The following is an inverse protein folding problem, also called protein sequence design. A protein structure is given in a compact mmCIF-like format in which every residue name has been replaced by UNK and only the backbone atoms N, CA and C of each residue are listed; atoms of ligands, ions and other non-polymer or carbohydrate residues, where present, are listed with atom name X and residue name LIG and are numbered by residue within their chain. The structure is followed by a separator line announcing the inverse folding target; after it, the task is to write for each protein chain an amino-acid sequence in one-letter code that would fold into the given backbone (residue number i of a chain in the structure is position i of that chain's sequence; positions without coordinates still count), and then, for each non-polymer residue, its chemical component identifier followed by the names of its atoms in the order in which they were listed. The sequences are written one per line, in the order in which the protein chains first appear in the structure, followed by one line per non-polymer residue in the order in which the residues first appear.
data_IF_716365500205
#
_entry.id   IF_716365500205
#
_cell.length_a   1.000
_cell.length_b   1.000
_cell.length_c   1.000
_cell.angle_alpha   90.00
_cell.angle_beta   90.00
_cell.angle_gamma   90.00
#
_symmetry.space_group_name_H-M   'P 1'
#
loop_
_entity.id
_entity.type
_entity.pdbx_description
1 polymer ?
#
# COMPACT_ATOMS: atom_id res chain seq x y z
N UNK A 1 48.50 -13.87 26.04
CA UNK A 1 47.46 -14.33 25.02
C UNK A 1 46.57 -13.25 24.73
N UNK A 2 46.22 -11.67 23.56
CA UNK A 2 45.39 -11.00 23.96
C UNK A 2 44.12 -11.50 23.52
N UNK A 3 43.57 -11.82 23.70
CA UNK A 3 41.83 -11.82 23.45
C UNK A 3 41.57 -10.83 23.73
N UNK A 4 41.36 -9.83 22.50
CA UNK A 4 40.62 -8.74 21.56
C UNK A 4 39.22 -9.42 21.26
N UNK A 5 38.15 -9.36 22.59
CA UNK A 5 37.13 -9.38 22.53
C UNK A 5 36.71 -8.45 21.61
N UNK A 6 36.10 -9.25 20.11
CA UNK A 6 35.74 -8.47 18.52
C UNK A 6 34.02 -9.02 19.53
N UNK A 7 33.28 -7.63 19.90
CA UNK A 7 32.08 -7.37 20.44
C UNK A 7 31.29 -8.14 18.81
N UNK A 8 30.71 -8.85 19.29
CA UNK A 8 29.88 -9.55 18.19
C UNK A 8 29.10 -8.45 17.47
N UNK A 9 29.60 -8.53 15.93
CA UNK A 9 29.27 -7.34 14.81
C UNK A 9 27.32 -7.74 14.46
N UNK A 10 26.82 -6.86 14.92
CA UNK A 10 24.86 -7.27 14.53
C UNK A 10 25.19 -7.54 12.88
N UNK A 11 24.87 -8.45 12.82
CA UNK A 11 24.06 -8.56 11.19
C UNK A 11 23.81 -7.52 10.45
N UNK A 12 24.31 -6.69 9.42
CA UNK A 12 23.69 -5.81 8.56
C UNK A 12 22.93 -6.48 7.66
N UNK A 13 21.35 -5.93 7.24
CA UNK A 13 21.02 -6.37 5.75
C UNK A 13 21.92 -6.50 4.61
N UNK A 14 21.82 -7.59 3.81
CA UNK A 14 22.51 -7.29 2.34
C UNK A 14 22.43 -6.14 1.54
N UNK A 15 23.46 -6.02 1.08
CA UNK A 15 23.58 -4.66 0.13
C UNK A 15 23.49 -3.17 0.30
N UNK A 16 23.02 -2.92 1.71
CA UNK A 16 22.45 -1.65 2.80
C UNK A 16 24.48 -0.79 2.98
N UNK A 17 25.16 -0.44 1.90
CA UNK A 17 26.15 0.06 1.71
C UNK A 17 26.28 1.91 2.23
N UNK A 18 26.63 2.96 2.51
CA UNK A 18 26.91 4.16 2.57
C UNK A 18 26.49 4.50 1.46
N UNK A 19 26.61 3.73 0.34
CA UNK A 19 27.12 4.56 -1.32
C UNK A 19 25.37 4.53 -2.02
N UNK A 20 25.12 3.23 -1.25
CA UNK A 20 23.82 3.09 -1.47
C UNK A 20 22.43 3.73 -0.64
N UNK A 21 22.92 3.74 0.68
CA UNK A 21 21.99 4.84 0.78
C UNK A 21 21.29 6.28 1.01
N UNK A 22 23.18 6.92 0.50
CA UNK A 22 23.28 7.91 0.20
C UNK A 22 22.38 8.00 -1.43
N UNK A 23 22.74 6.79 -2.45
CA UNK A 23 21.58 6.85 -3.19
C UNK A 23 20.04 6.77 -2.80
N UNK A 24 19.67 6.12 -2.40
CA UNK A 24 18.44 5.74 -1.30
C UNK A 24 17.70 6.99 -0.72
N UNK A 25 18.53 8.02 -0.51
CA UNK A 25 17.88 9.54 -0.10
C UNK A 25 17.87 10.04 -1.64
N UNK A 26 18.73 10.20 -2.35
CA UNK A 26 18.49 11.05 -3.76
C UNK A 26 16.80 10.72 -4.48
N UNK A 27 16.92 8.87 -4.51
CA UNK A 27 15.40 8.36 -4.63
C UNK A 27 14.62 9.17 -3.86
N UNK A 28 14.67 9.17 -2.24
CA UNK A 28 13.22 9.37 -1.70
C UNK A 28 13.03 10.81 -1.73
N UNK A 29 14.41 11.76 -2.33
CA UNK A 29 13.80 13.44 -2.67
C UNK A 29 13.26 13.19 -4.13
N UNK A 30 13.28 12.62 -5.07
CA UNK A 30 13.18 12.40 -6.37
C UNK A 30 11.66 11.66 -5.99
N UNK A 31 10.89 10.85 -5.61
CA UNK A 31 9.87 10.61 -5.01
C UNK A 31 8.97 11.26 -4.59
N UNK A 32 9.53 12.40 -3.73
CA UNK A 32 8.81 13.21 -2.38
C UNK A 32 8.25 14.36 -3.93
N UNK A 33 8.95 14.87 -5.24
CA UNK A 33 8.91 15.89 -5.67
C UNK A 33 7.68 14.99 -6.71
N UNK A 34 7.63 13.78 -7.24
CA UNK A 34 7.01 13.30 -8.12
C UNK A 34 5.49 12.99 -7.87
N UNK A 35 5.39 12.17 -6.42
CA UNK A 35 4.12 12.26 -5.76
C UNK A 35 3.48 13.55 -5.64
N UNK A 36 4.30 14.98 -5.05
CA UNK A 36 3.77 16.06 -5.12
C UNK A 36 3.19 16.64 -5.63
N UNK A 37 3.79 16.90 -6.59
CA UNK A 37 3.56 16.76 -7.89
C UNK A 37 1.60 16.81 -9.01
N UNK A 38 2.18 15.19 -8.56
CA UNK A 38 0.72 14.58 -9.10
C UNK A 38 -0.41 14.99 -8.08
N UNK A 39 -0.16 15.41 -6.76
CA UNK A 39 -0.98 15.05 -5.69
C UNK A 39 -1.68 16.55 -6.13
N UNK A 40 -1.02 17.61 -6.22
CA UNK A 40 -1.16 19.05 -6.70
C UNK A 40 -1.89 19.28 -8.19
N UNK A 41 -1.53 18.52 -8.98
CA UNK A 41 -2.32 18.60 -9.88
C UNK A 41 -3.38 17.81 -10.37
N UNK A 42 -3.72 17.13 -9.75
CA UNK A 42 -4.77 16.49 -9.40
C UNK A 42 -5.99 17.40 -8.61
N UNK A 43 -5.26 18.14 -7.76
CA UNK A 43 -6.18 18.57 -6.47
C UNK A 43 -6.97 19.98 -7.49
N UNK A 44 -5.90 20.58 -8.45
CA UNK A 44 -6.01 22.13 -9.03
C UNK A 44 -7.18 21.01 -9.99
N UNK A 45 -6.74 20.39 -10.92
CA UNK A 45 -7.49 19.97 -12.37
C UNK A 45 -8.93 18.76 -11.88
N UNK A 46 -9.03 18.47 -11.26
CA UNK A 46 -10.10 17.51 -10.32
C UNK A 46 -11.56 18.28 -10.79
N UNK A 47 -12.61 17.72 -11.08
CA UNK A 47 -13.75 17.84 -10.88
C UNK A 47 -14.31 17.39 -9.73
N UNK A 48 -15.43 17.73 -9.20
CA UNK A 48 -16.27 17.77 -7.96
C UNK A 48 -17.21 16.13 -7.94
N UNK A 49 -16.71 15.41 -8.72
CA UNK A 49 -17.14 14.14 -8.66
C UNK A 49 -16.74 13.17 -7.15
N UNK A 50 -17.90 12.99 -6.98
CA UNK A 50 -17.88 12.19 -5.50
C UNK A 50 -18.79 10.68 -5.51
N UNK A 51 -18.08 10.09 -4.53
CA UNK A 51 -19.22 8.65 -3.96
C UNK A 51 -19.92 8.44 -3.18
N UNK A 52 -20.83 8.51 -2.69
CA UNK A 52 -22.00 8.38 -1.83
C UNK A 52 -21.58 7.26 -0.54
N UNK A 53 -21.20 6.84 0.43
CA UNK A 53 -20.86 6.00 1.34
C UNK A 53 -22.40 6.24 1.99
N UNK A 54 -23.09 4.40 1.60
CA UNK A 54 -24.26 4.18 2.93
C UNK A 54 -24.47 3.52 3.87
N UNK A 55 -25.76 3.34 4.39
CA UNK A 55 -25.73 2.18 5.28
C UNK A 55 -27.29 1.84 5.40
N UNK A 56 -27.23 1.00 5.81
CA UNK A 56 -28.67 -0.04 5.86
C UNK A 56 -28.90 -0.29 7.45
N UNK A 57 -29.83 -0.33 8.26
CA UNK A 57 -29.87 -0.58 9.46
C UNK A 57 -31.14 -2.10 9.26
N UNK A 58 -31.30 -2.85 10.18
CA UNK A 58 -32.29 -4.02 10.47
C UNK A 58 -33.24 -3.06 10.80
N UNK A 59 -34.76 -3.08 10.28
CA UNK A 59 -35.99 -2.54 11.13
C UNK A 59 -37.35 -3.73 11.66
N UNK A 60 -36.61 -5.19 11.58
CA UNK A 60 -37.19 -6.00 12.20
C UNK A 60 -36.33 -7.53 12.82
N UNK A 61 -36.93 -8.37 12.92
CA UNK A 61 -36.35 -9.44 13.60
C UNK A 61 -35.27 -10.27 12.63
N UNK A 62 -34.18 -10.71 13.32
CA UNK A 62 -33.86 -11.23 11.91
C UNK A 62 -33.68 -12.46 11.31
N UNK A 63 -33.45 -12.13 10.10
CA UNK A 63 -34.24 -12.82 8.79
C UNK A 63 -35.04 -11.77 8.18
N UNK A 64 -35.74 -10.85 8.55
CA UNK A 64 -36.70 -9.60 7.60
C UNK A 64 -35.23 -9.33 6.90
N UNK A 65 -35.97 -8.79 5.46
CA UNK A 65 -35.08 -8.43 4.25
C UNK A 65 -34.61 -6.79 5.06
N UNK A 66 -33.62 -6.53 4.78
CA UNK A 66 -32.34 -5.28 5.07
C UNK A 66 -33.63 -4.05 3.67
N UNK A 67 -33.74 -2.74 4.28
CA UNK A 67 -34.16 -1.98 3.84
C UNK A 67 -33.16 -1.54 2.54
N UNK A 68 -33.28 -0.74 1.87
CA UNK A 68 -32.51 -0.03 0.68
C UNK A 68 -32.01 0.91 1.50
N UNK A 69 -30.14 1.07 0.62
CA UNK A 69 -29.10 2.04 1.46
C UNK A 69 -29.89 3.39 1.77
N UNK A 70 -29.09 4.17 3.12
CA UNK A 70 -29.54 5.31 3.22
C UNK A 70 -27.93 5.97 2.64
N UNK A 71 -28.15 7.09 1.91
CA UNK A 71 -26.62 8.26 1.77
C UNK A 71 -26.31 8.38 3.40
N UNK A 72 -24.77 7.96 3.35
CA UNK A 72 -24.49 8.72 4.86
C UNK A 72 -23.66 9.75 4.83
N UNK A 73 -22.47 10.04 4.02
CA UNK A 73 -21.93 11.02 3.30
C UNK A 73 -20.90 10.64 1.70
N UNK A 74 -20.54 12.08 1.67
CA UNK A 74 -19.86 11.82 0.38
C UNK A 74 -18.31 11.70 0.20
N UNK A 75 -17.29 11.26 -0.59
CA UNK A 75 -16.07 10.88 -0.38
C UNK A 75 -15.99 11.68 -1.85
N UNK A 76 -15.61 13.10 -1.67
CA UNK A 76 -14.90 13.58 -3.07
C UNK A 76 -13.47 12.67 -3.17
N UNK A 77 -13.72 12.35 -4.52
CA UNK A 77 -12.62 11.40 -5.06
C UNK A 77 -11.04 11.68 -5.81
N UNK A 78 -11.43 13.46 -5.67
CA UNK A 78 -10.32 13.74 -6.38
C UNK A 78 -9.28 14.15 -5.36
N UNK A 79 -10.02 14.94 -3.65
CA UNK A 79 -9.20 15.09 -2.44
C UNK A 79 -8.94 13.06 -2.22
N UNK A 80 -9.62 12.86 -1.98
CA UNK A 80 -8.59 11.17 -1.63
C UNK A 80 -8.04 10.34 -2.33
N UNK A 81 -7.90 10.76 -3.52
CA UNK A 81 -6.55 10.71 -4.93
C UNK A 81 -5.40 11.59 -4.32
N UNK A 82 -5.77 12.77 -4.26
CA UNK A 82 -4.29 13.87 -3.74
C UNK A 82 -3.91 12.96 -2.07
N UNK A 83 -4.71 12.60 -1.31
CA UNK A 83 -4.53 12.27 -0.09
C UNK A 83 -3.39 11.44 0.39
N UNK A 84 -3.56 10.16 -0.93
CA UNK A 84 -2.99 8.81 -0.72
C UNK A 84 -1.39 9.40 -1.78
N UNK A 85 -1.74 10.30 -2.59
CA UNK A 85 -0.39 10.61 -3.35
C UNK A 85 0.72 11.69 -2.28
N UNK A 86 -0.05 12.99 -1.28
CA UNK A 86 0.58 13.60 -0.58
C UNK A 86 1.32 12.73 0.54
N UNK A 87 0.79 11.89 0.94
CA UNK A 87 1.03 10.60 2.26
C UNK A 87 2.32 10.22 1.79
N UNK A 88 2.53 9.47 0.51
CA UNK A 88 3.50 9.18 -0.32
C UNK A 88 4.59 10.40 -0.15
N UNK A 89 4.33 11.30 -0.72
CA UNK A 89 5.46 12.50 -0.97
C UNK A 89 6.05 12.75 0.62
N UNK A 90 5.25 13.09 1.73
CA UNK A 90 5.83 13.63 2.88
C UNK A 90 6.49 11.89 3.52
N UNK A 91 6.28 10.72 3.32
CA UNK A 91 6.82 10.09 4.36
C UNK A 91 8.20 9.86 3.04
N UNK A 92 8.32 9.93 2.21
CA UNK A 92 9.62 10.05 1.28
C UNK A 92 10.47 11.43 1.72
N UNK A 93 9.23 12.43 1.93
CA UNK A 93 10.24 13.52 2.15
C UNK A 93 10.96 13.26 3.27
N UNK A 94 10.00 13.17 4.91
CA UNK A 94 10.87 12.42 5.89
C UNK A 94 11.85 11.65 5.68
N UNK A 95 11.77 10.37 5.13
CA UNK A 95 12.75 9.52 5.09
C UNK A 95 14.28 10.18 4.64
N UNK A 96 13.81 11.18 3.76
CA UNK A 96 15.16 11.52 2.92
C UNK A 96 15.82 12.85 3.69
N UNK A 97 15.12 13.76 4.71
CA UNK A 97 15.66 14.55 5.57
C UNK A 97 15.12 14.57 7.35
N UNK A 98 14.01 14.88 8.17
CA UNK A 98 14.00 14.77 9.37
C UNK A 98 14.53 13.01 10.28
N UNK A 99 13.74 12.05 9.16
CA UNK A 99 13.71 11.20 10.10
C UNK A 99 15.19 9.85 9.26
N UNK A 100 16.00 10.95 8.55
CA UNK A 100 16.48 9.77 7.22
C UNK A 100 17.43 8.99 8.44
N UNK A 101 18.48 9.38 9.25
CA UNK A 101 19.07 8.83 10.29
C UNK A 101 18.47 7.25 11.15
N UNK A 102 16.95 7.46 11.29
CA UNK A 102 16.50 5.91 11.54
C UNK A 102 16.05 5.38 10.74
N UNK A 103 15.48 6.15 9.55
CA UNK A 103 15.40 5.47 8.41
C UNK A 103 16.39 4.07 7.99
N UNK A 104 17.83 4.95 7.68
CA UNK A 104 19.21 4.26 7.36
C UNK A 104 19.10 3.11 8.81
N UNK A 105 19.39 3.05 9.71
CA UNK A 105 19.47 2.53 11.12
C UNK A 105 18.41 1.35 10.97
N UNK A 106 17.05 1.69 10.41
CA UNK A 106 16.04 -0.06 10.06
C UNK A 106 16.26 -0.11 9.09
N UNK A 107 16.76 -0.17 7.83
CA UNK A 107 17.52 -0.30 6.75
C UNK A 107 18.40 -1.20 7.33
N UNK A 108 19.60 -0.70 7.79
CA UNK A 108 20.72 -1.97 8.32
C UNK A 108 20.10 -3.45 8.70
N UNK A 109 18.95 -2.85 9.82
CA UNK A 109 18.52 -3.72 10.12
C UNK A 109 17.28 -4.74 9.85
N UNK A 110 17.53 -4.50 8.46
CA UNK A 110 16.73 -5.29 7.24
C UNK A 110 14.87 -4.83 7.46
N UNK A 111 14.21 -3.86 8.32
CA UNK A 111 13.44 -3.46 8.34
C UNK A 111 13.04 -2.16 7.67
N UNK A 112 11.55 -1.70 7.30
CA UNK A 112 11.52 -0.35 6.80
C UNK A 112 10.24 0.27 7.46
N UNK A 113 10.16 0.62 8.69
CA UNK A 113 8.94 0.79 9.43
C UNK A 113 7.73 2.11 8.62
N UNK A 114 8.62 2.84 8.13
CA UNK A 114 8.16 3.89 7.29
C UNK A 114 7.28 3.72 6.70
N UNK A 115 7.96 2.45 5.39
CA UNK A 115 7.11 2.20 4.12
C UNK A 115 5.42 1.63 4.93
N UNK A 116 5.81 0.52 6.35
CA UNK A 116 4.57 -0.12 6.54
C UNK A 116 3.58 0.52 7.06
N UNK A 117 3.89 1.92 7.80
CA UNK A 117 2.99 2.73 8.48
C UNK A 117 2.30 3.62 7.20
N UNK A 118 3.20 4.39 6.36
CA UNK A 118 2.81 5.05 4.79
C UNK A 118 1.53 3.70 4.28
N UNK A 119 2.01 2.52 3.82
CA UNK A 119 1.19 1.80 2.87
C UNK A 119 -0.34 1.55 3.66
N UNK A 120 0.21 1.47 5.35
CA UNK A 120 -1.07 1.00 6.05
C UNK A 120 -2.21 2.38 5.37
N UNK A 121 -2.31 3.41 5.63
CA UNK A 121 -2.75 4.56 5.14
C UNK A 121 -3.25 4.11 3.67
N UNK A 122 -2.30 4.62 2.52
CA UNK A 122 -2.23 5.24 1.31
C UNK A 122 -2.61 4.04 0.52
N UNK A 123 -2.10 2.80 1.06
CA UNK A 123 -2.64 1.50 0.10
C UNK A 123 -4.29 0.73 0.89
N UNK A 124 -4.76 1.31 1.72
CA UNK A 124 -5.98 1.72 2.51
C UNK A 124 -7.03 2.45 1.79
N UNK A 125 -6.51 3.80 1.47
CA UNK A 125 -7.42 4.61 0.19
C UNK A 125 -7.59 4.64 -0.72
N UNK A 126 -6.34 3.89 -1.63
CA UNK A 126 -6.29 3.27 -2.68
C UNK A 126 -7.37 2.04 -2.76
N UNK A 127 -7.25 0.97 -1.87
CA UNK A 127 -8.05 0.02 -2.49
C UNK A 127 -9.94 0.31 -1.74
N UNK A 128 -10.26 1.07 -1.23
CA UNK A 128 -11.23 2.24 -0.79
C UNK A 128 -11.92 2.43 -2.12
N UNK A 129 -10.90 3.17 -3.01
CA UNK A 129 -11.34 3.96 -3.91
C UNK A 129 -11.62 2.75 -5.13
N UNK A 130 -10.90 1.98 -5.08
CA UNK A 130 -11.07 0.81 -6.26
C UNK A 130 -12.55 0.04 -5.76
N UNK A 131 -13.07 -0.15 -4.50
CA UNK A 131 -13.93 -0.88 -3.82
C UNK A 131 -15.27 -0.15 -4.50
N UNK A 132 -14.96 1.59 -4.20
CA UNK A 132 -16.23 2.41 -4.65
C UNK A 132 -16.52 2.38 -6.25
N UNK A 133 -15.21 2.45 -7.10
CA UNK A 133 -15.41 2.19 -8.45
C UNK A 133 -16.45 0.62 -9.18
N UNK A 134 -15.80 -0.82 -7.78
CA UNK A 134 -16.73 -1.60 -8.35
C UNK A 134 -17.71 -1.62 -7.42
N UNK A 135 -18.77 -0.59 -7.02
CA UNK A 135 -19.88 -0.44 -6.19
C UNK A 135 -20.05 -1.13 -4.96
N UNK A 136 -19.01 -0.98 -3.88
CA UNK A 136 -18.95 -1.78 -3.03
C UNK A 136 -19.48 -0.52 -2.04
N UNK A 137 -19.67 0.48 -1.97
CA UNK A 137 -19.91 1.64 -0.98
C UNK A 137 -20.78 1.50 0.57
N UNK A 138 -21.01 0.49 0.61
CA UNK A 138 -21.83 -0.05 2.34
C UNK A 138 -20.23 0.16 3.35
N UNK A 139 -21.27 1.40 4.50
CA UNK A 139 -20.18 1.44 5.46
C UNK A 139 -19.22 0.20 6.10
N UNK A 140 -20.25 -0.43 6.43
CA UNK A 140 -19.95 -1.93 7.00
C UNK A 140 -18.60 -3.01 6.24
N UNK A 141 -19.02 -2.95 4.68
CA UNK A 141 -17.98 -3.40 4.26
C UNK A 141 -16.44 -2.59 3.67
N UNK A 142 -16.86 -1.02 3.99
CA UNK A 142 -15.55 -0.55 3.89
C UNK A 142 -14.82 -0.42 5.25
N UNK A 143 -16.06 -0.38 6.38
CA UNK A 143 -14.70 -1.09 7.92
C UNK A 143 -14.14 -2.17 7.81
N UNK A 144 -14.67 -3.14 7.01
CA UNK A 144 -14.16 -4.73 7.42
C UNK A 144 -12.94 -4.40 5.94
N UNK A 145 -12.78 -3.81 4.89
CA UNK A 145 -12.11 -3.55 3.93
C UNK A 145 -10.65 -2.59 4.63
N UNK A 146 -11.22 -1.70 5.25
CA UNK A 146 -9.97 -1.45 6.20
C UNK A 146 -9.13 -1.90 7.16
N UNK A 147 -10.14 -2.61 8.21
CA UNK A 147 -9.26 -3.82 9.05
C UNK A 147 -8.65 -4.62 8.14
N UNK A 148 -8.85 -4.81 7.12
CA UNK A 148 -8.23 -6.29 6.34
C UNK A 148 -6.78 -5.60 5.96
N UNK A 149 -7.05 -4.43 5.41
CA UNK A 149 -6.41 -3.93 3.94
C UNK A 149 -4.98 -3.16 5.22
N UNK A 150 -4.96 -2.83 5.82
CA UNK A 150 -4.30 -2.62 7.45
C UNK A 150 -3.98 -3.68 8.17
N UNK A 151 -4.07 -4.58 8.01
CA UNK A 151 -3.64 -6.05 8.41
C UNK A 151 -3.11 -6.73 7.65
N UNK A 152 -2.83 -6.71 6.27
CA UNK A 152 -2.11 -6.95 5.17
C UNK A 152 -0.81 -6.24 5.62
N UNK A 153 -0.78 -5.09 5.46
CA UNK A 153 0.20 -4.21 5.65
C UNK A 153 1.03 -4.62 6.88
N UNK A 154 0.42 -4.25 7.95
CA UNK A 154 0.91 -4.75 9.13
C UNK A 154 1.56 -6.09 9.46
N UNK A 155 1.00 -7.20 8.97
CA UNK A 155 1.58 -8.69 8.69
C UNK A 155 2.76 -8.75 7.65
N UNK A 156 3.24 -7.73 7.29
CA UNK A 156 4.48 -7.27 6.36
C UNK A 156 5.20 -7.04 6.93
N UNK A 157 4.76 -5.75 7.55
CA UNK A 157 6.16 -5.56 8.91
C UNK A 157 6.66 -6.65 9.80
N UNK A 158 5.13 -7.32 10.46
CA UNK A 158 5.55 -8.61 11.45
C UNK A 158 6.81 -9.72 10.81
N UNK A 159 6.08 -9.65 9.56
CA UNK A 159 7.45 -10.68 8.64
C UNK A 159 8.75 -9.77 8.23
N UNK A 160 9.12 -8.79 8.51
CA UNK A 160 10.25 -7.98 8.60
C UNK A 160 11.11 -8.31 9.58
N UNK A 161 10.04 -7.72 11.12
CA UNK A 161 10.59 -8.15 12.46
C UNK A 161 10.94 -9.38 12.92
N UNK A 162 10.04 -10.49 12.52
CA UNK A 162 10.48 -11.75 12.60
C UNK A 162 11.39 -12.92 11.89
N UNK A 163 12.19 -11.78 10.63
CA UNK A 163 13.36 -12.24 9.85
C UNK A 163 14.46 -11.47 9.58
N UNK A 164 15.21 -10.97 11.08
CA UNK A 164 16.43 -9.95 11.23
C UNK A 164 17.22 -10.58 10.01
N UNK A 165 18.30 -9.79 9.57
CA UNK A 165 19.80 -10.22 9.35
C UNK A 165 20.06 -11.16 9.67
N UNK A 166 21.05 -12.34 9.35
CA UNK A 166 21.83 -13.38 9.89
C UNK A 166 20.70 -14.04 10.75
N UNK A 167 19.65 -14.28 10.52
CA UNK A 167 18.45 -15.52 11.08
C UNK A 167 19.53 -16.80 10.01
N UNK A 168 19.39 -17.92 10.93
CA UNK A 168 19.57 -19.30 10.33
C UNK A 168 18.40 -20.04 9.92
N UNK A 169 16.81 -19.84 10.29
CA UNK A 169 15.83 -20.52 9.50
C UNK A 169 14.53 -19.13 9.33
N UNK A 170 14.12 -19.05 8.13
CA UNK A 170 13.20 -18.09 7.87
C UNK A 170 11.23 -18.45 8.17
N UNK A 171 11.15 -17.42 8.58
CA UNK A 171 9.66 -17.82 8.76
C UNK A 171 8.47 -16.89 7.49
N UNK A 172 8.01 -17.85 6.90
CA UNK A 172 7.31 -17.29 6.18
C UNK A 172 5.32 -16.97 6.69
N UNK A 173 5.35 -17.33 7.92
CA UNK A 173 3.95 -17.47 8.55
C UNK A 173 3.40 -16.12 8.47
N UNK A 174 3.65 -14.85 8.88
CA UNK A 174 2.81 -13.32 8.77
C UNK A 174 2.68 -13.19 7.42
N UNK A 175 3.81 -13.29 6.21
CA UNK A 175 3.45 -13.09 5.16
C UNK A 175 1.90 -14.23 4.42
N UNK A 176 1.91 -15.25 4.63
CA UNK A 176 0.75 -15.81 4.08
C UNK A 176 -1.00 -15.52 4.88
N UNK A 177 -0.34 -15.33 6.25
CA UNK A 177 -1.74 -14.62 6.67
C UNK A 177 -1.83 -13.29 6.29
N UNK A 178 -0.97 -12.45 5.73
CA UNK A 178 -0.89 -11.08 5.40
C UNK A 178 -1.63 -11.57 4.22
N UNK A 179 -1.51 -12.84 3.28
CA UNK A 179 -2.13 -12.91 1.76
C UNK A 179 -3.52 -13.57 1.87
N UNK A 180 -3.69 -13.92 3.21
CA UNK A 180 -5.16 -14.57 3.32
C UNK A 180 -5.67 -13.21 3.81
N UNK A 181 -5.60 -12.60 4.09
CA UNK A 181 -6.63 -11.07 4.43
C UNK A 181 -6.56 -10.19 4.04
N UNK A 182 -5.18 -10.06 2.68
CA UNK A 182 -5.32 -9.01 1.82
C UNK A 182 -6.18 -9.66 0.92
N UNK A 183 -6.46 -10.89 0.46
CA UNK A 183 -6.96 -11.59 -0.45
C UNK A 183 -8.61 -10.95 -0.30
N UNK A 184 -9.03 -10.59 0.75
CA UNK A 184 -10.83 -10.55 1.54
C UNK A 184 -11.48 -9.26 0.28
N UNK A 185 -10.39 -8.27 0.27
CA UNK A 185 -11.24 -7.20 -0.23
C UNK A 185 -11.00 -7.29 -2.01
N UNK A 186 -10.11 -8.32 -2.71
CA UNK A 186 -10.16 -8.10 -3.77
C UNK A 186 -11.42 -9.34 -4.55
N UNK A 187 -11.20 -10.43 -3.49
CA UNK A 187 -12.36 -11.50 -3.55
C UNK A 187 -14.11 -10.37 -3.69
N UNK A 188 -13.75 -9.69 -2.99
CA UNK A 188 -15.48 -8.59 -2.86
C UNK A 188 -15.88 -8.31 -3.79
N UNK A 189 -14.47 -7.44 -4.26
CA UNK A 189 -14.19 -6.40 -5.66
C UNK A 189 -14.96 -7.36 -7.01
N UNK A 190 -14.24 -8.86 -7.06
CA UNK A 190 -14.34 -9.80 -8.25
C UNK A 190 -15.65 -10.14 -8.35
N UNK A 191 -16.33 -10.21 -6.61
CA UNK A 191 -17.49 -10.58 -6.76
C UNK A 191 -18.72 -9.21 -7.24
N UNK A 192 -18.67 -8.50 -7.18
CA UNK A 192 -19.23 -7.42 -7.29
C UNK A 192 -18.99 -6.99 -9.03
N UNK A 193 -18.03 -7.04 -9.64
CA UNK A 193 -17.73 -7.04 -10.95
C UNK A 193 -18.22 -7.79 -11.71
N UNK A 194 -18.15 -9.28 -11.63
CA UNK A 194 -18.90 -10.24 -12.17
C UNK A 194 -19.98 -10.60 -11.93
N UNK A 195 -20.79 -10.00 -10.85
CA UNK A 195 -22.50 -9.84 -10.62
C UNK A 195 -23.18 -8.61 -11.24
N UNK A 196 -22.28 -7.17 -11.74
CA UNK A 196 -22.51 -6.29 -12.24
C UNK A 196 -23.17 -6.62 -13.65
N UNK A 197 -24.15 -6.12 -14.63
CA UNK A 197 -24.59 -6.18 -15.32
C UNK A 197 -23.77 -5.39 -16.37
N UNK A 198 -23.68 -4.08 -15.87
CA UNK A 198 -22.77 -2.85 -16.58
C UNK A 198 -21.35 -2.40 -15.49
N UNK A 199 -20.88 -2.38 -16.52
CA UNK A 199 -19.24 -2.09 -15.69
C UNK A 199 -18.61 -1.34 -16.70
N UNK A 200 -18.14 0.44 -16.04
CA UNK A 200 -17.46 0.91 -17.06
C UNK A 200 -16.27 0.10 -17.74
N UNK A 201 -15.93 0.60 -18.88
CA UNK A 201 -14.19 -0.35 -19.12
C UNK A 201 -13.05 0.37 -18.75
N UNK A 202 -13.26 1.82 -18.10
CA UNK A 202 -11.76 2.02 -17.32
C UNK A 202 -11.93 1.29 -15.50
N UNK A 203 -13.29 1.01 -15.11
CA UNK A 203 -12.95 0.44 -14.39
C UNK A 203 -12.18 -0.70 -14.24
N UNK A 204 -12.55 -1.89 -15.07
CA UNK A 204 -11.76 -2.64 -15.53
C UNK A 204 -10.26 -2.66 -15.61
N UNK A 205 -9.99 -1.63 -16.63
CA UNK A 205 -8.48 -1.36 -16.38
C UNK A 205 -8.02 -0.89 -15.21
N UNK A 206 -8.46 -0.29 -14.37
CA UNK A 206 -8.19 0.13 -12.48
C UNK A 206 -8.17 -1.04 -12.34
N UNK A 207 -8.87 -2.41 -11.87
CA UNK A 207 -9.28 -3.66 -11.24
C UNK A 207 -7.84 -3.90 -11.79
N UNK A 208 -7.92 -4.18 -13.07
CA UNK A 208 -6.62 -5.16 -13.16
C UNK A 208 -5.22 -5.25 -13.23
N UNK A 209 -5.26 -3.67 -13.43
CA UNK A 209 -3.85 -2.97 -12.96
C UNK A 209 -3.79 -3.32 -11.94
N UNK A 210 -4.08 -2.27 -10.80
CA UNK A 210 -3.94 -2.59 -9.44
C UNK A 210 -3.82 -4.33 -8.76
N UNK A 211 -4.54 -4.96 -9.28
CA UNK A 211 -3.97 -6.49 -9.07
C UNK A 211 -2.96 -6.92 -8.89
N UNK A 212 -2.78 -6.77 -10.25
CA UNK A 212 -1.22 -6.95 -10.77
C UNK A 212 -0.59 -6.16 -9.99
N UNK A 213 -0.82 -4.97 -10.04
CA UNK A 213 0.61 -4.34 -8.78
C UNK A 213 0.44 -4.94 -7.13
N UNK A 214 -0.66 -4.92 -6.65
CA UNK A 214 -0.95 -5.02 -5.42
C UNK A 214 -0.17 -6.90 -4.88
N UNK A 215 -0.72 -7.86 -6.04
CA UNK A 215 0.32 -8.97 -5.61
C UNK A 215 1.83 -8.93 -6.04
N UNK A 216 2.18 -8.00 -7.20
CA UNK A 216 3.80 -7.78 -6.88
C UNK A 216 4.64 -7.00 -6.04
N UNK A 217 3.51 -6.36 -5.06
CA UNK A 217 4.16 -5.85 -3.41
C UNK A 217 4.69 -7.44 -2.65
N UNK A 218 3.13 -8.59 -2.71
CA UNK A 218 3.62 -8.91 -2.02
C UNK A 218 4.89 -10.14 -2.69
N UNK A 219 4.33 -10.73 -4.36
CA UNK A 219 5.97 -11.16 -4.60
C UNK A 219 7.24 -10.54 -4.32
N UNK A 220 7.18 -9.16 -4.16
CA UNK A 220 8.43 -8.67 -3.61
C UNK A 220 8.95 -9.31 -2.50
N UNK A 221 8.63 -9.13 -1.14
CA UNK A 221 8.44 -10.00 -0.37
C UNK A 221 8.60 -10.98 -0.01
N UNK A 222 8.10 -11.97 -1.01
CA UNK A 222 7.88 -13.36 -0.54
C UNK A 222 9.70 -13.36 -1.41
N UNK A 223 9.77 -12.61 -2.81
CA UNK A 223 11.10 -13.50 -3.31
C UNK A 223 12.50 -12.81 -2.44
N UNK A 224 12.38 -11.52 -1.69
CA UNK A 224 13.07 -11.34 -0.71
C UNK A 224 13.43 -12.09 0.45
N UNK A 225 11.79 -12.60 1.06
CA UNK A 225 12.35 -13.50 2.22
C UNK A 225 12.74 -15.35 1.64
N UNK A 226 12.52 -15.20 0.22
CA UNK A 226 13.00 -16.42 -0.41
C UNK A 226 14.45 -16.46 -0.83
N UNK A 227 14.78 -15.54 -0.81
CA UNK A 227 16.18 -14.99 -1.42
C UNK A 227 16.35 -15.25 -2.88
N UNK A 228 15.99 -14.77 -3.71
CA UNK A 228 15.58 -15.51 -4.63
C UNK A 228 15.90 -14.71 -6.06
N UNK A 229 17.34 -14.72 -7.04
CA UNK A 229 17.80 -13.77 -7.93
C UNK A 229 18.48 -12.53 -7.16
N UNK A 230 17.81 -11.15 -7.84
CA UNK A 230 18.43 -10.45 -7.42
C UNK A 230 17.88 -9.76 -6.13
N UNK A 231 17.01 -10.34 -5.35
CA UNK A 231 16.03 -10.24 -3.98
C UNK A 231 16.82 -11.01 -2.95
N UNK A 232 17.81 -11.43 -3.07
CA UNK A 232 19.21 -12.14 -2.34
C UNK A 232 19.79 -10.55 -1.48
N UNK A 233 19.61 -9.91 -2.40
CA UNK A 233 20.01 -8.21 -1.84
C UNK A 233 18.60 -7.16 -1.41
N UNK A 234 19.01 -7.33 -0.08
CA UNK A 234 17.51 -6.68 0.58
C UNK A 234 17.83 -5.14 0.12
N UNK A 235 18.40 -4.64 -0.04
CA UNK A 235 18.36 -3.12 -0.39
C UNK A 235 17.99 -2.91 -2.09
N UNK A 236 17.97 -3.94 -3.04
CA UNK A 236 17.04 -4.30 -4.18
C UNK A 236 15.80 -4.63 -3.77
N UNK A 237 15.22 -5.46 -2.90
CA UNK A 237 13.54 -5.32 -2.53
C UNK A 237 13.50 -4.01 -2.23
N UNK A 238 14.05 -3.36 -1.40
CA UNK A 238 13.71 -1.67 -0.81
C UNK A 238 13.03 -0.80 -1.91
N UNK A 239 14.66 -1.02 -3.00
CA UNK A 239 14.18 -0.25 -4.57
C UNK A 239 13.44 -0.83 -4.90
N UNK A 240 12.69 -2.02 -4.99
CA UNK A 240 11.39 -2.35 -5.68
C UNK A 240 10.51 -1.70 -5.32
N UNK A 241 10.16 -1.62 -3.73
CA UNK A 241 8.79 -1.14 -3.51
C UNK A 241 8.77 0.30 -3.68
N UNK A 242 10.00 1.10 -3.94
CA UNK A 242 10.31 2.73 -3.96
C UNK A 242 9.00 2.77 -5.29
N UNK A 243 9.74 2.06 -6.46
CA UNK A 243 8.86 1.83 -7.76
C UNK A 243 7.80 1.15 -7.93
N UNK A 244 7.56 0.60 -7.47
CA UNK A 244 6.16 -0.43 -7.25
C UNK A 244 4.76 0.88 -6.99
N UNK A 245 5.40 1.16 -5.52
CA UNK A 245 4.71 2.36 -4.95
C UNK A 245 4.65 3.67 -5.86
N UNK A 246 5.58 4.51 -6.54
CA UNK A 246 5.22 5.59 -7.32
C UNK A 246 4.11 4.62 -8.64
N UNK A 247 4.52 3.98 -9.37
CA UNK A 247 4.03 3.22 -10.49
C UNK A 247 2.43 2.59 -10.24
N UNK A 248 2.11 2.06 -8.77
CA UNK A 248 0.84 2.09 -8.55
C UNK A 248 -0.08 3.16 -8.28
N UNK A 249 0.16 3.96 -7.55
CA UNK A 249 0.13 5.51 -6.88
C UNK A 249 -0.43 6.13 -8.18
N UNK A 250 0.56 6.42 -9.25
CA UNK A 250 0.66 7.32 -10.39
C UNK A 250 -0.94 6.74 -10.96
N UNK A 251 -0.39 5.25 -11.08
CA UNK A 251 -1.18 4.20 -12.68
C UNK A 251 -2.62 4.61 -12.05
N UNK A 252 -2.96 4.26 -10.25
CA UNK A 252 -4.28 4.64 -9.71
C UNK A 252 -4.85 5.46 -10.15
N UNK A 253 -3.92 7.30 -10.06
CA UNK A 253 -4.48 7.91 -9.41
C UNK A 253 -5.12 8.55 -11.28
N UNK A 254 -4.09 8.62 -12.08
CA UNK A 254 -4.37 9.31 -13.51
C UNK A 254 -5.82 8.28 -13.98
N UNK A 255 -5.74 7.07 -14.05
CA UNK A 255 -6.81 6.14 -14.42
C UNK A 255 -7.99 6.46 -13.76
N UNK A 256 -8.39 6.92 -12.57
CA UNK A 256 -9.56 7.63 -11.97
C UNK A 256 -9.75 9.43 -12.45
N UNK A 257 -8.80 9.61 -12.13
CA UNK A 257 -8.86 11.20 -13.39
C UNK A 257 -9.55 11.63 -14.33
N UNK A 258 -8.85 10.31 -15.62
CA UNK A 258 -9.07 10.55 -16.78
C UNK A 258 -10.72 9.56 -16.69
N UNK A 259 -10.77 8.31 -15.89
CA UNK A 259 -12.11 8.21 -15.83
C UNK A 259 -13.49 8.94 -15.44
N UNK A 260 -13.29 9.54 -14.32
CA UNK A 260 -14.60 9.97 -13.81
C UNK A 260 -14.16 11.79 -13.02
N UNK A 261 -12.93 12.28 -13.09
CA UNK A 261 -12.28 13.86 -12.59
C UNK A 261 -11.88 14.75 -13.35
N UNK A 262 -11.66 13.95 -15.21
CA UNK A 262 -11.88 14.90 -15.85
C UNK A 262 -12.97 16.27 -15.99
N UNK A 263 -12.49 17.15 -15.99
CA UNK A 263 -13.89 18.37 -16.34
C UNK A 263 -14.38 17.30 -17.75
#
# INVERSE_FOLDING_TARGET
MNRKDTLPVTPVATGVTDQRLASLRSWNLGLTLLHLVQAVVILVLAGSFAITVTSSFPEGPPGTAVPAPDALFDVPVGGAVALFLALAALDHLLTATVYRGTYERDLRRGINRFRWVEYSVSATLMIILISFYSGITSINAVIAIIGANVAMILLGWVQELMNPPGRTTTTMLPFWFGTIVGLAPWVSIAFNIIGSKTVPGFVYGIVVTQVILFFSFGLNQWLQYRGIGKWTDYAYGEKTYLVLSLVAKSLLAWQIFGGSLAP
#
